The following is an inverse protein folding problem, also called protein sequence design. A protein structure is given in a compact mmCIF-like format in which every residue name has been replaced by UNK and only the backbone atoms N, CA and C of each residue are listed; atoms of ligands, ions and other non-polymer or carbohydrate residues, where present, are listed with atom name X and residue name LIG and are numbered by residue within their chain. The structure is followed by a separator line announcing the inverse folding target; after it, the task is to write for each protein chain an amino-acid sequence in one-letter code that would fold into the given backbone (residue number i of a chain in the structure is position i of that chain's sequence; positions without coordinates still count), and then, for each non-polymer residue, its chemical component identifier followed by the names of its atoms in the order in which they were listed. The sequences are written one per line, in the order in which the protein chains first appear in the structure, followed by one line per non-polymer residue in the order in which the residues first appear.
data_IF_850876876768
#
_entry.id   IF_850876876768
#
_cell.length_a   1.000
_cell.length_b   1.000
_cell.length_c   1.000
_cell.angle_alpha   90.00
_cell.angle_beta   90.00
_cell.angle_gamma   90.00
#
_symmetry.space_group_name_H-M   'P 1'
#
loop_
_entity.id
_entity.type
_entity.pdbx_description
1 polymer ?
#
# COMPACT_ATOMS: atom_id res chain seq x y z
N UNK A 1 9.09 40.01 9.77
CA UNK A 1 9.34 38.67 9.19
C UNK A 1 9.78 37.75 7.60
N UNK A 2 10.58 37.29 7.45
CA UNK A 2 10.89 36.55 6.34
C UNK A 2 10.46 35.30 6.49
N UNK A 3 9.84 34.72 5.40
CA UNK A 3 8.86 33.59 5.65
C UNK A 3 9.89 32.61 4.90
N UNK A 4 10.70 32.76 4.64
CA UNK A 4 11.84 31.63 4.15
C UNK A 4 13.39 32.28 4.34
N UNK A 5 14.38 32.00 5.10
CA UNK A 5 15.75 32.79 5.33
C UNK A 5 16.20 32.19 4.03
N UNK A 6 15.94 31.54 2.67
CA UNK A 6 16.69 31.62 1.36
C UNK A 6 15.91 32.57 0.56
N UNK A 7 17.13 33.61 -0.30
CA UNK A 7 16.42 34.77 -0.38
C UNK A 7 16.18 34.45 -1.88
N UNK A 8 14.69 34.68 -2.59
CA UNK A 8 14.65 34.81 -3.70
C UNK A 8 13.54 33.70 -4.24
N UNK A 9 13.28 32.84 -3.12
CA UNK A 9 12.20 31.70 -3.34
C UNK A 9 10.53 32.26 -2.50
N UNK A 10 9.49 31.57 -3.16
CA UNK A 10 8.11 32.10 -3.07
C UNK A 10 7.47 31.03 -2.70
N UNK A 11 5.98 31.19 -2.14
CA UNK A 11 4.81 30.09 -2.34
C UNK A 11 4.52 29.87 -3.48
N UNK A 12 4.33 31.05 -4.07
CA UNK A 12 4.52 30.34 -5.81
C UNK A 12 5.12 29.45 -6.05
N UNK A 13 6.89 29.78 -5.68
CA UNK A 13 7.82 28.77 -6.59
C UNK A 13 7.03 27.25 -5.66
N UNK A 14 7.05 27.29 -4.21
CA UNK A 14 6.85 25.71 -3.70
C UNK A 14 5.73 25.52 -4.04
N UNK A 15 4.70 26.01 -4.85
CA UNK A 15 3.06 25.61 -5.54
C UNK A 15 3.59 24.95 -6.57
N UNK A 16 4.36 25.43 -7.51
CA UNK A 16 4.68 25.21 -8.54
C UNK A 16 5.58 23.79 -8.61
N UNK A 17 6.46 23.83 -7.56
CA UNK A 17 7.22 22.59 -7.40
C UNK A 17 6.48 21.34 -7.19
N UNK A 18 5.70 21.79 -5.56
CA UNK A 18 4.91 20.18 -5.00
C UNK A 18 4.12 19.62 -5.82
N UNK A 19 3.35 20.85 -7.27
CA UNK A 19 3.08 20.06 -8.43
C UNK A 19 3.47 19.19 -9.59
N UNK A 20 5.21 19.13 -9.37
CA UNK A 20 5.61 18.17 -10.25
C UNK A 20 6.33 16.75 -9.71
N UNK A 21 5.71 16.66 -8.43
CA UNK A 21 5.36 15.75 -7.57
C UNK A 21 4.53 14.44 -7.71
N UNK A 22 4.97 13.38 -8.40
CA UNK A 22 4.01 12.56 -8.53
C UNK A 22 3.88 10.69 -7.97
N UNK A 23 2.16 10.74 -7.66
CA UNK A 23 2.56 9.17 -6.77
C UNK A 23 2.22 8.26 -7.85
N UNK A 24 2.66 8.14 -8.88
CA UNK A 24 2.52 6.60 -9.97
C UNK A 24 3.81 5.94 -9.74
N UNK A 25 4.77 6.12 -9.03
CA UNK A 25 5.57 4.89 -8.95
C UNK A 25 4.94 4.19 -7.26
N UNK A 26 4.21 4.96 -7.21
CA UNK A 26 3.55 3.94 -5.92
C UNK A 26 2.51 2.60 -5.84
N UNK A 27 2.30 1.44 -5.68
CA UNK A 27 1.25 0.59 -5.52
C UNK A 27 -0.11 1.06 -5.23
N UNK A 28 0.05 1.75 -3.90
CA UNK A 28 -1.55 2.46 -3.39
C UNK A 28 -2.07 3.36 -4.25
N UNK A 29 -1.31 4.22 -5.20
CA UNK A 29 -1.98 5.29 -5.80
C UNK A 29 -2.94 4.17 -7.13
N UNK A 30 -2.61 2.79 -7.75
CA UNK A 30 -3.19 1.85 -8.31
C UNK A 30 -4.45 0.80 -7.39
N UNK A 31 -3.77 0.60 -6.33
CA UNK A 31 -4.53 -0.43 -5.54
C UNK A 31 -5.85 0.33 -4.63
N UNK A 32 -5.41 1.90 -4.41
CA UNK A 32 -6.55 2.37 -3.39
C UNK A 32 -6.82 3.82 -4.26
N UNK A 33 -6.96 4.00 -5.55
CA UNK A 33 -7.47 5.35 -5.71
C UNK A 33 -7.99 6.70 -4.53
N UNK A 34 -7.19 8.00 -4.69
CA UNK A 34 -7.43 8.90 -3.84
C UNK A 34 -9.00 9.37 -3.87
N UNK A 35 -9.48 9.86 -2.64
CA UNK A 35 -10.69 9.84 -2.41
C UNK A 35 -10.68 11.36 -1.52
N UNK A 36 -11.23 12.63 -1.28
CA UNK A 36 -11.77 13.42 -0.83
C UNK A 36 -12.27 12.89 -0.11
N UNK A 37 -12.40 13.37 1.64
CA UNK A 37 -13.91 13.16 2.24
C UNK A 37 -14.11 14.31 3.27
N UNK A 38 -14.89 14.07 3.55
CA UNK A 38 -15.84 15.56 4.20
C UNK A 38 -15.10 15.40 6.19
N UNK A 39 -15.39 14.16 6.39
CA UNK A 39 -15.23 13.80 7.47
C UNK A 39 -14.14 13.33 8.11
N UNK A 40 -13.15 13.18 9.21
CA UNK A 40 -12.22 12.54 9.55
C UNK A 40 -12.48 11.06 9.99
N UNK A 41 -13.33 10.50 9.62
CA UNK A 41 -13.84 8.98 9.54
C UNK A 41 -14.11 8.32 8.20
N UNK A 42 -13.33 7.35 7.96
CA UNK A 42 -13.44 6.54 6.73
C UNK A 42 -14.53 5.59 7.21
N UNK A 43 -15.26 5.30 6.03
CA UNK A 43 -16.83 4.21 5.97
C UNK A 43 -16.46 3.20 4.80
N UNK A 44 -16.41 2.22 5.06
CA UNK A 44 -16.37 1.23 3.87
C UNK A 44 -18.14 0.21 4.12
N UNK A 45 -18.65 -0.20 3.08
CA UNK A 45 -20.05 -1.13 2.97
C UNK A 45 -19.55 -2.07 3.07
N UNK A 46 -19.61 -3.63 3.40
CA UNK A 46 -18.90 -4.60 2.99
C UNK A 46 -20.24 -5.48 2.71
N UNK A 47 -20.10 -6.16 1.59
CA UNK A 47 -21.41 -7.66 1.21
C UNK A 47 -20.77 -8.58 1.27
N UNK A 48 -20.90 -9.26 2.60
CA UNK A 48 -20.51 -10.72 2.90
C UNK A 48 -20.02 -11.66 1.92
N UNK A 49 -21.52 -12.12 0.76
CA UNK A 49 -21.22 -12.53 -0.10
C UNK A 49 -21.53 -12.41 -0.99
N UNK A 50 -21.27 -13.10 -2.35
CA UNK A 50 -21.96 -12.79 -3.82
C UNK A 50 -22.53 -13.75 -4.45
N UNK A 51 -23.14 -14.58 -3.81
CA UNK A 51 -24.04 -15.90 -4.24
C UNK A 51 -25.39 -15.16 -5.32
N UNK A 52 -25.45 -15.93 -6.10
CA UNK A 52 -26.56 -15.01 -7.04
C UNK A 52 -27.26 -16.19 -7.07
N UNK A 53 -28.49 -15.51 -5.80
CA UNK A 53 -29.48 -16.30 -5.88
C UNK A 53 -30.73 -16.63 -7.04
N UNK A 54 -31.37 -17.51 -6.98
CA UNK A 54 -31.93 -17.97 -8.33
C UNK A 54 -33.14 -17.47 -7.70
N UNK A 55 -34.30 -16.86 -8.64
CA UNK A 55 -35.57 -16.83 -8.41
C UNK A 55 -36.33 -18.23 -8.39
N UNK A 56 -37.80 -18.42 -7.56
CA UNK A 56 -38.70 -19.41 -7.44
C UNK A 56 -39.54 -19.35 -8.64
N UNK A 57 -40.00 -20.37 -9.06
CA UNK A 57 -40.75 -20.87 -9.57
C UNK A 57 -41.94 -21.19 -9.14
N UNK A 58 -43.32 -19.70 -9.31
CA UNK A 58 -44.39 -20.19 -8.53
C UNK A 58 -45.59 -20.13 -9.51
N UNK A 59 -46.78 -20.55 -8.60
CA UNK A 59 -47.83 -20.84 -9.55
C UNK A 59 -48.10 -19.82 -9.46
N UNK A 60 -49.54 -19.17 -10.94
CA UNK A 60 -50.16 -17.74 -10.86
C UNK A 60 -50.33 -17.74 -10.20
N UNK A 61 -50.46 -16.69 -9.15
CA UNK A 61 -51.54 -15.86 -8.56
C UNK A 61 -50.96 -15.84 -7.08
N UNK A 62 -49.75 -16.88 -7.02
CA UNK A 62 -48.81 -16.67 -5.57
C UNK A 62 -47.94 -15.96 -5.07
N UNK A 63 -47.85 -15.72 -3.63
CA UNK A 63 -47.60 -14.25 -3.34
C UNK A 63 -45.95 -15.02 -3.26
N UNK A 64 -45.24 -13.61 -3.79
CA UNK A 64 -43.73 -13.88 -3.67
C UNK A 64 -43.07 -14.39 -2.02
N UNK A 65 -42.24 -15.11 -2.28
CA UNK A 65 -41.50 -15.07 -0.71
C UNK A 65 -40.35 -13.80 -0.29
N UNK A 66 -40.68 -13.84 0.59
CA UNK A 66 -39.28 -12.40 0.76
C UNK A 66 -38.46 -13.19 1.17
N UNK A 67 -37.13 -12.95 0.88
CA UNK A 67 -35.48 -13.75 0.91
C UNK A 67 -35.25 -12.70 1.60
N UNK A 68 -34.43 -13.35 2.99
CA UNK A 68 -33.52 -13.09 3.46
C UNK A 68 -32.57 -12.10 3.03
N UNK A 69 -32.50 -10.90 3.41
CA UNK A 69 -30.96 -9.99 2.88
C UNK A 69 -29.32 -10.15 3.52
N UNK A 70 -28.59 -10.00 2.99
CA UNK A 70 -27.08 -10.03 3.51
C UNK A 70 -27.34 -9.60 4.53
N UNK A 71 -26.36 -9.51 5.68
CA UNK A 71 -26.25 -8.65 6.34
C UNK A 71 -24.78 -7.51 6.20
N UNK A 72 -25.25 -6.37 5.90
CA UNK A 72 -23.94 -5.40 5.49
C UNK A 72 -23.01 -5.07 6.70
N UNK A 73 -22.33 -5.58 6.48
CA UNK A 73 -20.92 -4.97 7.53
C UNK A 73 -20.25 -3.75 7.19
N UNK A 74 -20.33 -2.99 7.64
CA UNK A 74 -19.59 -1.62 8.45
C UNK A 74 -17.99 -1.48 8.59
N UNK A 75 -16.90 -1.56 7.62
CA UNK A 75 -16.03 -1.26 8.34
C UNK A 75 -15.79 0.37 8.55
N UNK A 76 -15.04 0.96 9.65
CA UNK A 76 -14.69 2.27 9.61
C UNK A 76 -13.51 2.53 10.90
N UNK A 77 -12.80 3.55 10.21
CA UNK A 77 -11.83 4.04 11.37
C UNK A 77 -11.67 5.70 10.73
N UNK A 78 -11.00 6.09 12.21
CA UNK A 78 -10.38 7.47 12.25
C UNK A 78 -9.57 7.44 10.63
N UNK A 79 -9.45 8.32 10.43
CA UNK A 79 -8.20 9.27 9.52
C UNK A 79 -6.98 10.07 10.18
N UNK A 80 -5.92 8.93 10.45
CA UNK A 80 -4.72 9.91 11.16
C UNK A 80 -4.14 10.88 10.52
N UNK A 81 -3.65 11.61 11.38
CA UNK A 81 -2.47 12.34 11.32
C UNK A 81 -1.42 11.93 10.60
N UNK A 82 -0.83 11.79 9.82
CA UNK A 82 0.94 11.77 8.98
C UNK A 82 1.38 13.08 9.35
N UNK A 83 2.81 13.01 10.01
CA UNK A 83 4.05 13.81 10.01
C UNK A 83 5.35 13.76 9.81
N UNK A 84 5.66 14.48 9.03
CA UNK A 84 7.01 14.39 8.69
C UNK A 84 7.81 15.90 9.00
N UNK A 85 9.08 16.06 9.36
CA UNK A 85 9.95 17.34 9.43
C UNK A 85 11.37 17.06 9.02
N UNK A 86 12.10 17.90 8.21
CA UNK A 86 13.07 18.70 7.77
C UNK A 86 13.56 19.61 8.35
N UNK A 87 14.30 20.12 9.19
CA UNK A 87 14.73 21.35 9.32
C UNK A 87 16.28 21.80 9.14
N UNK A 88 16.75 23.00 8.93
CA UNK A 88 18.02 23.68 8.82
C UNK A 88 18.31 24.01 10.16
N UNK A 89 19.38 23.88 10.80
CA UNK A 89 19.81 24.69 12.04
C UNK A 89 20.77 25.82 11.51
N UNK A 90 21.57 26.25 12.46
CA UNK A 90 22.39 27.31 12.16
C UNK A 90 23.43 26.74 11.71
N UNK A 91 24.24 25.48 12.07
CA UNK A 91 25.35 25.05 11.43
C UNK A 91 25.36 24.65 10.29
N UNK A 92 24.03 24.40 9.69
CA UNK A 92 23.80 23.93 8.40
C UNK A 92 24.42 25.24 7.17
N UNK A 93 23.46 26.40 8.02
CA UNK A 93 23.67 27.41 7.35
C UNK A 93 24.41 28.30 7.43
N UNK A 94 25.32 28.31 8.06
CA UNK A 94 26.98 28.38 8.16
C UNK A 94 28.10 28.05 7.27
N UNK A 95 27.95 26.42 7.05
CA UNK A 95 28.35 25.98 6.06
C UNK A 95 27.79 26.10 4.56
N UNK A 96 26.56 26.39 4.12
CA UNK A 96 25.97 27.15 3.27
C UNK A 96 26.67 27.98 2.80
N UNK A 97 26.51 29.53 4.07
CA UNK A 97 27.38 30.48 3.61
C UNK A 97 28.69 30.68 3.73
N UNK A 98 29.30 30.04 4.02
CA UNK A 98 30.89 29.40 3.89
C UNK A 98 30.96 28.50 2.47
N UNK A 99 30.35 28.19 1.92
CA UNK A 99 29.85 27.61 0.50
C UNK A 99 29.22 28.45 -0.46
N UNK A 100 28.86 29.56 -0.25
CA UNK A 100 28.59 30.30 -1.33
C UNK A 100 29.69 31.81 -1.14
N UNK A 101 29.98 31.88 -0.07
CA UNK A 101 31.66 32.55 -0.15
C UNK A 101 32.84 32.00 -0.88
N UNK A 102 32.85 30.86 -0.87
CA UNK A 102 33.92 30.52 -1.14
C UNK A 102 34.26 30.44 -2.94
N UNK A 103 32.14 30.37 -3.36
CA UNK A 103 31.69 30.32 -4.67
C UNK A 103 32.16 31.89 -5.48
N UNK A 104 33.07 32.44 -4.82
CA UNK A 104 33.35 34.07 -5.27
C UNK A 104 31.89 34.87 -5.57
N UNK A 105 30.77 34.79 -4.62
CA UNK A 105 29.92 35.57 -4.95
C UNK A 105 29.07 35.50 -5.95
N UNK A 106 29.06 34.39 -6.91
CA UNK A 106 28.76 34.22 -8.20
C UNK A 106 27.84 32.60 -7.61
N UNK A 107 27.14 32.69 -6.59
CA UNK A 107 25.96 31.68 -6.10
C UNK A 107 25.69 30.47 -7.37
N UNK A 108 25.83 29.52 -7.69
CA UNK A 108 24.61 28.43 -8.23
C UNK A 108 23.68 28.30 -7.77
N UNK A 109 22.60 29.66 -8.19
CA UNK A 109 21.09 29.39 -7.35
C UNK A 109 20.69 28.41 -7.89
N UNK A 110 21.41 27.58 -8.59
CA UNK A 110 20.33 25.89 -9.21
C UNK A 110 20.75 25.29 -7.53
N UNK A 111 22.27 24.97 -7.28
CA UNK A 111 21.96 24.00 -6.05
C UNK A 111 21.41 24.43 -5.13
N UNK A 112 21.20 25.83 -4.76
CA UNK A 112 20.21 26.33 -3.59
C UNK A 112 18.90 26.05 -3.78
N UNK A 113 18.26 26.10 -4.92
CA UNK A 113 17.05 25.88 -5.49
C UNK A 113 16.91 24.25 -5.56
N UNK A 114 18.27 23.21 -5.81
CA UNK A 114 18.32 22.20 -5.48
C UNK A 114 17.70 21.54 -4.13
N UNK A 115 18.45 22.42 -3.11
CA UNK A 115 18.62 21.86 -1.77
C UNK A 115 17.27 21.97 -1.02
N UNK A 116 16.79 23.11 -1.27
CA UNK A 116 15.38 23.77 -0.87
C UNK A 116 13.98 23.03 -1.23
N UNK A 117 14.20 22.18 -2.59
CA UNK A 117 13.51 21.14 -3.01
C UNK A 117 13.67 19.96 -2.43
N UNK A 118 14.81 19.37 -1.54
CA UNK A 118 14.95 18.43 -1.37
C UNK A 118 14.51 18.02 -0.75
N UNK A 119 14.53 19.13 0.45
CA UNK A 119 13.18 19.23 1.66
C UNK A 119 11.86 18.81 1.17
N UNK A 120 11.33 19.24 0.57
CA UNK A 120 9.90 19.26 -0.22
C UNK A 120 9.90 18.38 0.10
N UNK A 121 10.69 17.52 -1.18
CA UNK A 121 10.81 16.48 -1.70
C UNK A 121 10.29 15.20 -0.71
N UNK A 122 11.87 15.18 -0.03
CA UNK A 122 11.99 14.86 1.20
C UNK A 122 10.53 14.48 2.15
N UNK A 123 10.17 15.47 2.52
CA UNK A 123 8.50 15.34 3.05
C UNK A 123 7.23 15.05 2.29
N UNK A 124 7.53 15.21 1.16
CA UNK A 124 6.50 14.50 0.41
C UNK A 124 6.35 13.40 0.30
N UNK A 125 7.86 12.76 0.07
CA UNK A 125 7.94 11.34 -0.41
C UNK A 125 7.78 10.64 1.23
N UNK A 126 8.20 11.09 2.27
CA UNK A 126 7.79 10.37 3.42
C UNK A 126 6.67 10.60 3.96
N UNK A 127 5.50 11.37 3.09
CA UNK A 127 4.10 10.94 3.62
C UNK A 127 3.48 9.73 2.49
N UNK A 128 3.70 9.87 1.42
CA UNK A 128 3.54 8.86 0.42
C UNK A 128 4.02 7.44 0.95
N UNK A 129 5.35 7.44 1.50
CA UNK A 129 5.96 5.70 1.76
C UNK A 129 5.47 5.44 2.96
N UNK A 130 4.69 6.77 4.05
CA UNK A 130 3.77 6.21 5.14
C UNK A 130 2.63 5.57 4.58
N UNK A 131 1.94 6.29 3.51
CA UNK A 131 0.54 5.39 3.11
C UNK A 131 0.92 4.11 2.15
N UNK A 132 1.84 3.88 1.31
CA UNK A 132 1.96 2.84 0.92
C UNK A 132 2.46 1.74 1.96
N UNK A 133 3.36 1.96 2.89
CA UNK A 133 3.65 0.89 4.15
C UNK A 133 2.34 0.54 4.68
N UNK A 134 1.52 1.63 5.11
CA UNK A 134 -0.15 1.30 5.78
C UNK A 134 -0.99 0.25 4.70
N UNK A 135 -1.14 0.55 3.33
CA UNK A 135 -1.42 0.17 2.68
C UNK A 135 -1.05 -1.60 2.09
N UNK A 136 0.40 -1.60 2.22
CA UNK A 136 0.68 -2.95 1.36
C UNK A 136 0.69 -4.00 3.04
N UNK A 137 1.02 -3.07 3.74
CA UNK A 137 1.45 -4.32 5.33
C UNK A 137 -0.29 -4.38 5.57
N UNK A 138 -1.56 -3.65 5.87
CA UNK A 138 -3.27 -4.41 5.40
C UNK A 138 -3.06 -5.63 4.40
N UNK A 139 -2.95 -4.97 3.47
CA UNK A 139 -3.30 -6.14 2.58
C UNK A 139 -2.65 -7.49 2.69
N UNK A 140 -1.67 -7.76 3.20
CA UNK A 140 -0.37 -8.76 3.36
C UNK A 140 -1.17 -9.29 4.74
N UNK A 141 -1.26 -8.53 5.97
CA UNK A 141 -1.81 -9.49 6.91
C UNK A 141 -3.48 -9.35 7.55
N UNK A 142 -4.17 -8.80 6.75
CA UNK A 142 -5.23 -8.58 7.35
C UNK A 142 -5.80 -7.31 8.18
N UNK A 143 -4.54 -7.17 8.57
CA UNK A 143 -4.43 -6.06 9.95
C UNK A 143 -3.31 -5.07 9.38
N UNK A 144 -3.85 -3.89 10.00
CA UNK A 144 -2.35 -2.69 10.61
C UNK A 144 -1.87 -2.40 11.80
N UNK A 145 -1.28 -2.28 12.64
CA UNK A 145 -0.98 -1.56 13.68
C UNK A 145 0.42 -1.14 13.95
N UNK A 146 0.21 -0.14 14.32
CA UNK A 146 1.09 1.24 14.91
C UNK A 146 1.54 0.78 16.53
N UNK A 147 3.64 0.25 16.65
CA UNK A 147 3.74 0.28 17.83
C UNK A 147 5.15 1.21 17.41
N UNK A 148 5.73 1.25 18.90
CA UNK A 148 7.19 2.16 18.65
C UNK A 148 8.13 1.33 18.16
N UNK A 149 8.19 0.52 17.36
CA UNK A 149 9.29 -0.25 16.70
C UNK A 149 8.93 0.36 15.13
N UNK A 150 7.43 0.42 14.59
CA UNK A 150 7.48 1.05 13.39
C UNK A 150 6.69 2.08 13.18
N UNK A 151 6.66 2.98 14.19
CA UNK A 151 6.21 4.58 14.40
C UNK A 151 6.98 5.67 16.07
N UNK A 152 7.58 5.82 15.47
CA UNK A 152 8.75 6.97 16.62
C UNK A 152 7.54 7.93 16.67
N UNK A 153 7.43 8.65 17.87
CA UNK A 153 7.03 9.44 18.37
C UNK A 153 5.51 9.07 19.27
N UNK A 154 4.66 9.92 19.39
CA UNK A 154 3.22 10.14 19.97
C UNK A 154 2.35 8.99 19.15
N UNK A 155 2.32 7.77 19.85
CA UNK A 155 1.85 6.68 19.14
C UNK A 155 0.20 6.81 19.85
N UNK A 156 -0.71 7.31 19.39
CA UNK A 156 -2.28 6.90 19.26
C UNK A 156 -2.69 5.44 19.46
N UNK A 157 -2.47 4.40 20.17
CA UNK A 157 -2.83 3.20 19.53
C UNK A 157 -3.76 3.29 18.42
N UNK A 158 -3.33 3.24 16.99
CA UNK A 158 -4.01 3.20 16.03
C UNK A 158 -3.80 1.90 15.66
N UNK A 159 -5.16 0.69 15.48
CA UNK A 159 -5.17 -0.49 14.92
C UNK A 159 -6.25 -0.78 13.98
N UNK A 160 -6.02 -1.14 13.13
CA UNK A 160 -7.39 -1.27 12.16
C UNK A 160 -7.19 -2.98 11.89
N UNK A 161 -8.17 -3.48 12.26
CA UNK A 161 -8.31 -4.90 11.98
C UNK A 161 -9.25 -5.09 11.26
N UNK A 162 -9.32 -6.03 9.45
CA UNK A 162 -10.24 -6.19 8.81
C UNK A 162 -11.21 -7.62 9.41
N UNK A 163 -10.65 -8.54 10.58
CA UNK A 163 -11.16 -9.66 11.08
C UNK A 163 -11.11 -10.60 9.98
N UNK A 164 -10.78 -11.19 9.22
CA UNK A 164 -10.50 -11.70 8.20
C UNK A 164 -10.56 -13.38 8.37
N UNK A 165 -9.98 -13.75 9.58
CA UNK A 165 -9.64 -14.51 10.54
C UNK A 165 -11.25 -15.09 10.83
N UNK A 166 -12.39 -14.47 11.15
CA UNK A 166 -13.43 -14.52 11.55
C UNK A 166 -14.71 -14.87 10.90
N UNK A 167 -14.40 -14.62 9.59
CA UNK A 167 -15.53 -14.77 8.28
C UNK A 167 -16.11 -16.36 8.06
N UNK A 168 -17.23 -16.61 8.00
CA UNK A 168 -17.02 -17.77 7.92
C UNK A 168 -16.52 -18.41 5.97
N UNK A 169 -16.31 -17.55 5.67
CA UNK A 169 -15.72 -17.85 4.26
C UNK A 169 -14.20 -18.35 4.31
N UNK A 170 -13.73 -18.27 5.89
CA UNK A 170 -12.31 -19.02 5.77
C UNK A 170 -10.99 -17.96 5.15
N UNK A 171 -11.55 -16.83 5.32
CA UNK A 171 -10.29 -15.93 4.33
C UNK A 171 -8.58 -16.04 4.86
N UNK A 172 -7.90 -16.43 5.75
CA UNK A 172 -7.14 -16.80 6.20
C UNK A 172 -6.54 -18.31 5.68
N UNK A 173 -6.15 -18.75 5.36
CA UNK A 173 -5.38 -20.27 5.06
C UNK A 173 -3.65 -19.98 4.98
N UNK A 174 -3.52 -21.54 5.43
CA UNK A 174 -1.83 -21.85 4.99
C UNK A 174 -2.37 -22.45 3.22
N UNK A 175 -1.08 -23.15 3.22
CA UNK A 175 -1.11 -24.07 1.90
C UNK A 175 -1.99 -25.10 2.03
N UNK A 176 -2.05 -25.60 0.74
CA UNK A 176 -3.98 -26.90 1.36
C UNK A 176 -3.01 -28.21 1.22
N UNK A 177 -3.92 -29.17 1.80
CA UNK A 177 -3.32 -30.22 2.28
C UNK A 177 -3.55 -30.94 0.85
N UNK A 178 -2.08 -31.70 0.56
CA UNK A 178 -1.65 -32.27 -0.48
C UNK A 178 -0.59 -31.79 -1.66
N UNK A 179 -0.36 -30.23 -0.95
CA UNK A 179 1.10 -29.73 -1.16
C UNK A 179 1.86 -29.21 0.10
N UNK A 180 3.22 -28.80 0.06
CA UNK A 180 4.01 -28.42 0.96
C UNK A 180 4.30 -26.50 0.99
N UNK A 181 5.43 -26.80 1.94
CA UNK A 181 5.61 -25.17 1.92
C UNK A 181 6.46 -25.10 0.57
N UNK A 182 6.63 -24.00 0.19
CA UNK A 182 6.83 -23.63 -0.95
C UNK A 182 8.30 -23.27 -1.70
N UNK A 183 8.59 -23.23 -0.39
CA UNK A 183 10.61 -23.87 -0.21
C UNK A 183 10.61 -25.26 -0.09
N UNK A 184 10.06 -25.73 -0.06
CA UNK A 184 10.18 -27.16 -0.73
C UNK A 184 9.96 -27.54 -2.17
N UNK A 185 10.88 -27.43 -2.71
CA UNK A 185 10.62 -27.03 -4.18
C UNK A 185 9.93 -28.09 -5.24
N UNK A 186 10.15 -29.01 -4.84
CA UNK A 186 10.00 -30.49 -5.54
C UNK A 186 8.37 -30.97 -5.13
N UNK A 187 8.81 -30.86 -3.61
CA UNK A 187 6.91 -31.50 -2.90
C UNK A 187 5.77 -30.17 -3.01
N UNK A 188 6.18 -29.07 -2.84
CA UNK A 188 5.16 -27.80 -3.69
C UNK A 188 4.42 -28.28 -4.43
N UNK A 189 2.82 -27.75 -4.16
CA UNK A 189 1.96 -27.65 -6.01
C UNK A 189 1.15 -26.31 -5.96
N UNK A 190 2.06 -25.50 -6.01
CA UNK A 190 1.40 -23.87 -6.10
C UNK A 190 -0.13 -23.69 -6.65
N UNK A 191 0.31 -24.45 -7.92
CA UNK A 191 -0.76 -24.25 -8.79
C UNK A 191 -1.93 -25.41 -9.05
N UNK A 192 -1.66 -26.54 -8.62
CA UNK A 192 -2.65 -27.47 -9.07
C UNK A 192 -3.47 -27.85 -7.64
N UNK A 193 -2.38 -27.40 -6.63
CA UNK A 193 -3.39 -27.40 -5.45
C UNK A 193 -3.50 -26.57 -4.89
N UNK A 194 -2.85 -25.32 -4.45
CA UNK A 194 -3.05 -24.09 -3.40
C UNK A 194 -3.54 -23.11 -3.73
N UNK A 195 -3.61 -22.77 -5.29
CA UNK A 195 -4.23 -21.46 -6.07
C UNK A 195 -5.67 -22.55 -6.40
N UNK A 196 -5.46 -23.68 -7.13
CA UNK A 196 -6.66 -24.22 -7.27
C UNK A 196 -7.73 -24.78 -6.04
N UNK A 197 -7.16 -24.97 -4.52
CA UNK A 197 -7.92 -24.91 -3.71
C UNK A 197 -8.92 -23.63 -3.00
N UNK A 198 -7.83 -22.74 -3.19
CA UNK A 198 -8.30 -21.30 -2.67
C UNK A 198 -9.66 -20.95 -3.77
N UNK A 199 -9.03 -20.71 -5.12
CA UNK A 199 -9.94 -20.42 -6.08
C UNK A 199 -11.45 -21.27 -5.95
N UNK A 200 -11.27 -22.29 -5.36
CA UNK A 200 -12.39 -23.30 -5.26
C UNK A 200 -13.53 -23.08 -4.33
N UNK A 201 -13.09 -22.33 -2.94
CA UNK A 201 -13.12 -22.29 -1.36
C UNK A 201 -14.01 -20.85 -1.86
N UNK A 202 -13.32 -19.36 -2.76
CA UNK A 202 -13.52 -18.54 -2.89
C UNK A 202 -15.48 -18.60 -3.54
N UNK A 203 -14.85 -19.80 -4.91
CA UNK A 203 -16.10 -19.85 -5.62
C UNK A 203 -17.69 -20.17 -4.84
N UNK A 204 -17.42 -21.46 -4.38
CA UNK A 204 -18.45 -21.81 -3.07
C UNK A 204 -18.96 -20.79 -2.41
N UNK A 205 -18.38 -19.73 -2.26
CA UNK A 205 -19.27 -18.17 -1.75
C UNK A 205 -19.29 -16.99 -2.26
N UNK A 206 -19.30 -17.86 -3.79
CA UNK A 206 -19.48 -16.68 -4.85
C UNK A 206 -18.45 -15.83 -5.36
N UNK A 207 -17.89 -16.04 -4.81
CA UNK A 207 -16.35 -15.04 -4.59
C UNK A 207 -15.32 -15.21 -5.94
N UNK A 208 -15.62 -14.63 -7.06
CA UNK A 208 -14.43 -14.36 -8.22
C UNK A 208 -13.22 -13.98 -8.24
N UNK A 209 -12.37 -14.63 -7.58
CA UNK A 209 -10.72 -14.43 -7.81
C UNK A 209 -9.92 -14.11 -9.01
N UNK A 210 -9.24 -13.14 -9.01
CA UNK A 210 -8.79 -12.29 -10.67
C UNK A 210 -7.26 -12.23 -10.66
N UNK A 211 -7.18 -11.79 -9.36
CA UNK A 211 -5.55 -11.29 -8.90
C UNK A 211 -4.78 -11.89 -7.47
N UNK A 212 -3.85 -12.00 -7.58
CA UNK A 212 -3.14 -12.92 -6.59
C UNK A 212 -1.84 -11.75 -6.78
N UNK A 213 -1.56 -11.15 -6.17
CA UNK A 213 -0.49 -10.33 -5.15
C UNK A 213 0.32 -10.90 -4.10
N UNK A 214 1.12 -10.79 -4.80
CA UNK A 214 2.46 -11.23 -3.69
C UNK A 214 4.06 -10.38 -4.12
N UNK A 215 4.65 -10.35 -2.96
CA UNK A 215 6.41 -9.83 -3.30
C UNK A 215 6.97 -10.57 -4.26
N UNK A 216 8.59 -9.98 -4.41
CA UNK A 216 9.03 -10.84 -5.07
C UNK A 216 9.73 -11.84 -4.81
N UNK A 217 10.10 -11.99 -3.45
CA UNK A 217 10.70 -13.23 -2.93
C UNK A 217 9.98 -14.30 -2.80
N UNK A 218 8.44 -13.93 -2.53
CA UNK A 218 7.19 -15.32 -2.67
C UNK A 218 7.25 -15.80 -3.94
N UNK A 219 7.69 -14.32 -5.02
CA UNK A 219 7.09 -15.11 -6.21
C UNK A 219 8.10 -15.58 -7.04
N UNK A 220 9.64 -15.26 -6.48
CA UNK A 220 10.92 -16.68 -6.71
C UNK A 220 11.02 -17.99 -6.30
N UNK A 221 10.19 -17.96 -5.30
CA UNK A 221 9.74 -18.96 -4.21
C UNK A 221 9.15 -19.81 -4.89
N UNK A 222 7.50 -19.47 -5.63
CA UNK A 222 6.71 -19.92 -6.24
C UNK A 222 7.78 -20.50 -7.87
N UNK A 223 8.29 -19.74 -8.61
CA UNK A 223 8.46 -20.16 -9.67
C UNK A 223 10.01 -21.01 -10.01
N UNK A 224 10.11 -20.71 -8.32
CA UNK A 224 11.39 -22.33 -8.12
C UNK A 224 10.82 -23.69 -8.04
N UNK A 225 9.44 -23.90 -8.06
CA UNK A 225 8.87 -25.21 -7.71
C UNK A 225 8.78 -25.57 -8.51
N UNK A 226 9.09 -27.21 -8.76
CA UNK A 226 9.06 -27.73 -9.84
C UNK A 226 7.81 -27.91 -10.83
N UNK A 227 6.58 -28.15 -9.92
CA UNK A 227 5.45 -27.82 -10.40
C UNK A 227 5.13 -26.75 -11.70
N UNK A 228 5.54 -25.83 -11.21
CA UNK A 228 5.23 -23.86 -11.97
C UNK A 228 5.92 -24.15 -13.28
N UNK A 229 7.46 -24.65 -13.15
CA UNK A 229 8.49 -24.92 -14.00
C UNK A 229 7.99 -25.52 -14.98
N UNK A 230 7.61 -27.16 -14.76
CA UNK A 230 6.99 -27.88 -15.46
C UNK A 230 5.80 -27.69 -16.18
N UNK A 231 4.56 -26.72 -15.97
CA UNK A 231 3.66 -26.45 -16.12
C UNK A 231 4.01 -25.26 -17.31
N UNK A 232 4.82 -24.08 -16.99
CA UNK A 232 5.39 -23.25 -18.08
C UNK A 232 5.98 -23.96 -18.81
N UNK A 233 6.87 -24.88 -18.88
CA UNK A 233 7.34 -25.81 -19.84
C UNK A 233 6.25 -26.17 -21.17
N UNK A 234 5.64 -26.86 -19.89
CA UNK A 234 4.66 -27.71 -21.14
C UNK A 234 3.45 -27.05 -21.82
N UNK A 235 3.39 -25.61 -21.46
CA UNK A 235 2.05 -25.01 -21.58
C UNK A 235 2.87 -23.69 -23.09
N UNK A 236 4.19 -23.72 -22.95
CA UNK A 236 4.64 -22.57 -23.48
C UNK A 236 5.51 -22.86 -24.39
N UNK A 237 5.86 -24.49 -24.54
CA UNK A 237 6.74 -24.94 -25.02
C UNK A 237 8.12 -24.63 -25.22
N UNK A 238 8.73 -24.17 -24.19
CA UNK A 238 9.75 -23.13 -24.15
C UNK A 238 10.73 -24.60 -23.04
N UNK A 239 12.11 -24.68 -22.91
CA UNK A 239 12.75 -25.78 -22.75
C UNK A 239 13.20 -24.88 -21.45
N UNK A 240 12.45 -24.60 -20.14
CA UNK A 240 13.16 -24.42 -19.26
C UNK A 240 14.32 -25.46 -17.98
N UNK A 241 15.37 -24.76 -18.19
CA UNK A 241 16.00 -25.86 -17.27
C UNK A 241 15.93 -25.56 -15.69
N UNK A 242 16.60 -26.47 -15.29
CA UNK A 242 16.46 -26.13 -13.63
C UNK A 242 16.80 -25.23 -13.01
N UNK A 243 17.94 -24.48 -14.03
CA UNK A 243 18.65 -23.24 -13.68
C UNK A 243 17.46 -21.80 -13.38
N UNK A 244 16.34 -21.91 -14.82
CA UNK A 244 15.98 -20.85 -15.52
C UNK A 244 14.51 -20.73 -14.58
N UNK A 245 13.96 -19.66 -13.99
CA UNK A 245 12.84 -19.43 -13.33
C UNK A 245 12.01 -18.62 -14.53
N UNK A 246 10.77 -19.14 -14.68
CA UNK A 246 10.01 -18.62 -15.44
C UNK A 246 9.52 -16.99 -15.00
N UNK A 247 9.18 -15.72 -16.00
CA UNK A 247 9.06 -14.42 -15.86
C UNK A 247 7.63 -14.32 -15.44
N UNK A 248 7.29 -13.26 -14.67
CA UNK A 248 5.78 -13.53 -14.57
C UNK A 248 4.81 -13.47 -15.80
N UNK A 249 5.14 -12.43 -16.74
CA UNK A 249 4.46 -12.63 -18.10
C UNK A 249 4.38 -14.18 -18.79
N UNK A 250 4.91 -14.87 -18.48
CA UNK A 250 4.73 -16.71 -19.21
C UNK A 250 4.24 -17.01 -18.06
N UNK A 251 4.50 -16.73 -16.80
CA UNK A 251 3.44 -18.12 -15.64
C UNK A 251 2.00 -16.99 -15.87
N UNK A 252 1.44 -16.35 -16.02
CA UNK A 252 0.24 -15.49 -16.59
C UNK A 252 -0.29 -15.95 -17.60
N UNK A 253 0.55 -15.99 -18.80
CA UNK A 253 0.40 -16.71 -19.96
C UNK A 253 -0.43 -18.33 -19.56
N UNK A 254 0.99 -18.89 -19.05
CA UNK A 254 0.60 -20.08 -18.48
C UNK A 254 -1.05 -20.69 -17.63
N UNK A 255 -1.34 -19.35 -16.67
CA UNK A 255 -2.52 -19.25 -15.90
C UNK A 255 -3.80 -19.40 -16.36
N UNK A 256 -3.39 -18.17 -17.72
CA UNK A 256 -4.66 -18.34 -18.34
C UNK A 256 -4.77 -19.28 -19.31
N UNK A 257 -4.04 -20.13 -19.59
CA UNK A 257 -4.18 -21.63 -20.47
C UNK A 257 -5.26 -22.63 -19.42
N UNK A 258 -5.09 -22.66 -18.06
CA UNK A 258 -5.26 -23.15 -16.73
C UNK A 258 -7.22 -23.04 -16.53
N UNK A 259 -8.23 -23.40 -17.01
CA UNK A 259 -9.27 -23.71 -17.35
C UNK A 259 -9.93 -23.31 -15.62
N UNK A 260 -9.24 -24.00 -14.51
CA UNK A 260 -9.47 -23.94 -13.05
C UNK A 260 -9.73 -22.89 -12.43
N UNK A 261 -8.38 -22.04 -13.04
CA UNK A 261 -8.14 -20.76 -12.15
C UNK A 261 -9.29 -19.69 -13.09
N UNK A 262 -9.61 -19.57 -13.88
CA UNK A 262 -11.04 -18.68 -14.15
C UNK A 262 -10.06 -17.60 -14.63
N UNK A 263 -8.57 -17.62 -15.08
CA UNK A 263 -8.33 -16.03 -16.15
C UNK A 263 -7.33 -15.32 -14.84
N UNK A 264 -7.28 -15.96 -13.51
CA UNK A 264 -6.14 -15.58 -12.23
C UNK A 264 -5.02 -15.29 -13.14
N UNK A 265 -4.62 -14.19 -12.46
CA UNK A 265 -3.69 -13.02 -12.83
C UNK A 265 -2.42 -12.95 -11.76
N UNK A 266 -1.04 -13.45 -11.79
CA UNK A 266 -0.20 -12.64 -10.91
C UNK A 266 0.34 -11.42 -10.48
N UNK A 267 0.40 -10.58 -9.70
CA UNK A 267 0.83 -8.72 -9.90
C UNK A 267 2.11 -9.23 -8.61
N UNK A 268 3.06 -8.48 -9.19
CA UNK A 268 3.92 -8.90 -7.75
C UNK A 268 4.24 -6.96 -7.63
N UNK A 269 4.27 -7.14 -6.05
CA UNK A 269 4.70 -5.91 -5.37
C UNK A 269 5.47 -5.86 -4.79
N UNK A 270 6.87 -5.14 -4.99
CA UNK A 270 7.98 -5.31 -4.44
C UNK A 270 8.37 -3.50 -4.69
N UNK A 271 8.64 -3.00 -2.91
CA UNK A 271 9.01 -1.68 -2.96
C UNK A 271 9.22 -1.65 -1.70
N UNK A 272 10.54 -1.35 -1.50
CA UNK A 272 11.30 -1.37 0.19
C UNK A 272 10.91 0.34 0.52
N UNK A 273 11.00 0.20 2.01
CA UNK A 273 10.45 1.59 2.74
C UNK A 273 11.10 1.04 3.69
N UNK A 274 11.77 2.42 4.17
CA UNK A 274 12.67 2.69 4.94
C UNK A 274 11.90 3.35 6.32
N UNK A 275 12.22 2.75 7.63
CA UNK A 275 11.18 3.02 8.74
C UNK A 275 12.94 3.50 9.53
N UNK A 276 12.56 4.64 10.08
CA UNK A 276 13.87 5.18 11.04
C UNK A 276 12.95 4.68 12.90
N UNK A 277 14.10 4.46 13.66
CA UNK A 277 13.89 4.07 15.06
C UNK A 277 14.12 5.24 16.00
N UNK A 278 13.58 5.13 16.90
CA UNK A 278 14.25 6.46 18.11
C UNK A 278 15.78 6.67 18.02
N UNK A 279 16.44 5.68 18.07
CA UNK A 279 18.20 5.50 17.85
C UNK A 279 18.52 6.45 16.81
N UNK A 280 17.73 6.74 15.58
CA UNK A 280 18.08 7.11 14.41
C UNK A 280 18.38 6.39 13.20
N UNK A 281 18.22 4.92 13.23
CA UNK A 281 18.73 3.81 12.81
C UNK A 281 17.81 3.79 11.78
N UNK A 282 18.01 3.43 10.38
CA UNK A 282 16.77 2.51 9.41
C UNK A 282 17.09 1.20 9.04
N UNK A 283 15.75 0.94 9.17
CA UNK A 283 15.23 -0.29 9.13
C UNK A 283 14.53 -0.46 7.95
N UNK A 284 15.24 -0.89 6.49
CA UNK A 284 14.73 -0.82 5.01
C UNK A 284 13.63 -2.35 5.06
N UNK A 285 12.47 -2.54 4.44
CA UNK A 285 12.09 -3.91 3.99
C UNK A 285 11.31 -3.86 2.88
N UNK A 286 10.24 -4.63 2.69
CA UNK A 286 9.34 -4.43 1.92
C UNK A 286 8.32 -4.57 2.97
N UNK A 287 6.68 -3.88 2.78
CA UNK A 287 5.85 -4.07 4.17
C UNK A 287 5.36 -5.44 3.49
N UNK A 288 5.27 -5.21 2.44
CA UNK A 288 4.38 -6.41 1.64
C UNK A 288 5.14 -8.27 2.82
N UNK A 289 3.91 -8.13 3.49
CA UNK A 289 4.77 -9.25 4.04
C UNK A 289 5.04 -10.91 3.06
N UNK A 290 5.95 -11.18 3.55
CA UNK A 290 6.85 -12.55 3.05
C UNK A 290 6.20 -13.48 3.36
N UNK A 291 5.89 -14.92 1.98
CA UNK A 291 5.65 -15.95 2.22
C UNK A 291 3.57 -15.61 2.36
N UNK A 292 3.67 -14.86 1.59
CA UNK A 292 2.29 -13.99 1.83
C UNK A 292 1.46 -14.38 0.33
N UNK A 293 0.37 -14.44 -0.12
CA UNK A 293 -0.23 -14.31 -1.18
C UNK A 293 -1.53 -13.81 -0.91
N UNK A 294 -2.07 -12.75 -1.73
CA UNK A 294 -3.43 -11.96 -1.46
C UNK A 294 -4.32 -11.86 -2.91
N UNK A 295 -5.05 -12.57 -2.71
CA UNK A 295 -6.01 -13.25 -3.92
C UNK A 295 -6.97 -11.81 -3.71
N UNK A 296 -7.52 -11.30 -4.83
CA UNK A 296 -8.73 -10.43 -4.96
C UNK A 296 -10.12 -10.60 -6.42
N UNK A 297 -10.93 -10.44 -6.52
CA UNK A 297 -11.59 -10.07 -7.82
C UNK A 297 -11.30 -9.04 -8.58
N UNK A 298 -10.73 -7.96 -7.64
CA UNK A 298 -9.90 -6.38 -8.37
C UNK A 298 -8.91 -6.34 -8.16
N UNK A 299 -8.09 -5.43 -9.12
CA UNK A 299 -7.05 -4.89 -8.89
C UNK A 299 -6.92 -3.68 -8.15
N UNK A 300 -8.34 -2.64 -8.15
CA UNK A 300 -8.74 -1.88 -6.79
C UNK A 300 -9.31 -2.64 -5.81
N UNK A 301 -8.30 -2.59 -4.78
CA UNK A 301 -9.08 -2.93 -3.15
C UNK A 301 -9.58 -2.08 -2.27
N UNK A 302 -9.81 -0.97 -2.76
CA UNK A 302 -10.45 0.31 -2.09
C UNK A 302 -10.15 1.51 -1.82
N UNK A 303 -9.91 2.65 -1.45
CA UNK A 303 -9.64 3.88 -1.51
C UNK A 303 -8.91 4.77 -0.48
N UNK A 304 -8.01 5.59 -1.01
CA UNK A 304 -7.10 6.24 -0.16
C UNK A 304 -7.87 7.82 -0.07
N UNK A 305 -8.94 7.45 1.41
CA UNK A 305 -9.25 8.70 1.96
C UNK A 305 -8.41 9.55 2.68
N UNK A 306 -9.10 10.92 2.32
CA UNK A 306 -7.82 11.78 2.75
C UNK A 306 -8.70 13.25 2.96
N UNK A 307 -8.93 14.12 4.23
CA UNK A 307 -9.34 15.50 4.47
C UNK A 307 -8.64 16.37 4.67
N UNK A 308 -8.36 17.35 3.79
CA UNK A 308 -7.45 18.83 4.16
C UNK A 308 -7.44 18.95 5.81
N UNK A 309 -5.90 18.63 6.30
CA UNK A 309 -6.06 19.52 7.40
C UNK A 309 -6.32 20.86 7.65
N UNK A 310 -7.21 21.26 9.00
CA UNK A 310 -7.64 22.54 9.68
C UNK A 310 -6.48 23.80 9.18
N UNK A 311 -4.98 23.43 9.48
CA UNK A 311 -4.42 23.86 9.48
C UNK A 311 -4.02 24.75 8.20
N UNK A 312 -4.65 24.06 7.45
CA UNK A 312 -4.29 24.90 5.89
C UNK A 312 -5.19 26.28 5.65
N UNK A 313 -6.57 26.15 6.63
CA UNK A 313 -7.40 27.27 6.59
C UNK A 313 -6.53 28.38 7.39
N UNK A 314 -5.87 28.20 8.50
CA UNK A 314 -5.09 29.45 8.74
C UNK A 314 -4.11 30.15 8.04
N UNK A 315 -4.26 31.57 8.60
CA UNK A 315 -3.74 32.71 7.17
C UNK A 315 -2.63 33.54 8.26
N UNK A 316 -1.64 32.71 8.35
CA UNK A 316 -0.42 32.92 9.13
C UNK A 316 0.41 33.60 7.68
N UNK A 317 0.78 34.84 7.83
CA UNK A 317 1.76 35.53 6.89
C UNK A 317 3.58 34.84 7.12
N UNK A 318 3.55 34.85 7.90
CA UNK A 318 4.70 34.02 8.39
C UNK A 318 5.20 32.68 8.26
N UNK A 319 4.38 32.41 7.11
CA UNK A 319 3.90 30.78 7.20
C UNK A 319 4.20 30.02 5.43
N UNK A 320 4.37 29.55 4.76
CA UNK A 320 4.23 29.20 3.41
C UNK A 320 3.47 27.43 3.64
N UNK A 321 2.35 27.52 3.05
CA UNK A 321 1.64 26.20 2.88
C UNK A 321 1.10 26.22 1.49
N UNK A 322 1.45 24.86 1.00
CA UNK A 322 0.78 24.40 -0.48
C UNK A 322 0.56 22.60 -0.03
N UNK A 323 -0.50 22.72 -1.16
CA UNK A 323 -1.28 20.90 -0.78
C UNK A 323 -1.29 20.60 -2.51
N UNK A 324 -0.74 19.57 -2.59
CA UNK A 324 -1.07 18.60 -3.48
C UNK A 324 -1.54 17.07 -3.10
N UNK A 325 -3.03 17.20 -3.93
CA UNK A 325 -3.51 16.11 -3.23
C UNK A 325 -4.16 15.63 -1.77
N UNK A 326 -3.44 14.66 -1.71
CA UNK A 326 -3.53 14.88 0.38
C UNK A 326 -2.34 14.76 1.02
N UNK A 327 -1.52 15.39 0.71
CA UNK A 327 -0.11 16.23 1.02
C UNK A 327 0.10 17.25 1.34
N UNK A 328 0.02 18.00 2.51
CA UNK A 328 0.46 19.27 2.70
C UNK A 328 1.42 19.66 3.09
N UNK A 329 2.71 20.90 2.82
CA UNK A 329 3.87 21.35 3.27
C UNK A 329 3.66 22.55 3.84
N UNK A 330 3.99 22.83 4.66
CA UNK A 330 4.64 23.71 5.35
C UNK A 330 5.72 24.41 5.82
N UNK A 331 6.49 25.56 5.40
CA UNK A 331 7.89 26.17 5.44
C UNK A 331 7.82 27.62 6.23
N UNK A 332 8.50 27.64 7.35
CA UNK A 332 8.94 28.51 7.98
C UNK A 332 9.62 28.85 8.93
N UNK A 333 10.38 30.29 9.25
CA UNK A 333 11.34 30.35 10.15
C UNK A 333 11.40 30.55 11.71
N UNK A 334 12.34 29.63 11.91
CA UNK A 334 12.82 30.49 13.67
C UNK A 334 13.49 31.22 13.97
N UNK A 335 13.15 32.07 15.55
CA UNK A 335 14.29 33.28 15.44
C UNK A 335 15.37 32.05 17.13
N UNK A 336 14.27 31.30 17.66
CA UNK A 336 14.71 30.60 18.79
C UNK A 336 14.45 29.42 18.65
N UNK A 337 14.94 28.37 18.90
CA UNK A 337 16.26 28.20 18.06
C UNK A 337 16.50 28.81 16.91
N UNK A 338 16.80 28.94 15.88
CA UNK A 338 17.52 29.85 14.89
C UNK A 338 17.31 28.73 14.15
N UNK A 339 16.39 28.78 13.08
CA UNK A 339 16.18 27.63 11.92
C UNK A 339 15.40 27.64 10.97
N UNK A 340 15.29 27.03 9.56
CA UNK A 340 14.17 27.12 8.50
C UNK A 340 13.53 25.26 8.96
N UNK A 341 12.38 25.15 8.71
CA UNK A 341 11.56 24.30 9.08
C UNK A 341 10.98 23.60 7.54
N UNK A 342 10.96 22.65 7.16
CA UNK A 342 10.28 22.23 6.45
C UNK A 342 9.26 20.93 6.99
N UNK A 343 7.87 21.12 6.94
CA UNK A 343 6.65 19.63 7.45
C UNK A 343 6.07 19.18 6.41
N UNK A 344 5.80 18.30 6.04
CA UNK A 344 4.94 17.37 5.65
C UNK A 344 3.72 17.21 6.53
N UNK A 345 2.68 17.44 5.64
CA UNK A 345 1.31 16.57 6.75
C UNK A 345 0.48 16.43 5.61
N UNK A 346 -0.37 15.13 6.31
CA UNK A 346 -1.69 15.14 6.29
C UNK A 346 -2.79 14.34 7.00
N UNK A 347 -3.84 14.47 6.80
CA UNK A 347 -5.16 13.45 6.81
C UNK A 347 -5.42 12.33 5.92
N UNK A 348 -4.87 11.48 6.05
CA UNK A 348 -5.27 10.33 5.23
C UNK A 348 -4.58 8.39 5.63
N UNK A 349 -5.61 8.29 4.99
CA UNK A 349 -5.59 6.68 5.47
C UNK A 349 -5.96 5.53 4.16
N UNK A 350 -5.43 4.61 3.60
CA UNK A 350 -5.99 4.21 2.82
C UNK A 350 -6.68 2.74 3.57
N UNK A 351 -8.34 2.96 2.89
CA UNK A 351 -8.94 2.16 3.68
C UNK A 351 -9.66 0.80 2.91
N UNK A 352 -9.63 -0.54 3.11
CA UNK A 352 -9.33 -1.24 2.28
C UNK A 352 -10.88 -1.56 2.34
N UNK A 353 -11.46 -1.35 0.79
CA UNK A 353 -13.55 -1.97 1.07
C UNK A 353 -13.13 -3.45 0.16
N UNK A 354 -14.02 -3.97 0.69
CA UNK A 354 -14.60 -5.67 0.45
C UNK A 354 -13.05 -6.29 0.92
N UNK A 355 -12.42 -6.52 1.71
CA UNK A 355 -11.80 -7.02 2.23
C UNK A 355 -11.95 -8.21 2.65
N UNK A 356 -13.58 -8.68 3.11
CA UNK A 356 -14.00 -10.39 2.94
C UNK A 356 -14.40 -10.98 1.80
N UNK A 357 -14.17 -10.17 0.97
CA UNK A 357 -13.91 -10.89 -0.36
C UNK A 357 -12.38 -11.42 -1.02
N UNK A 358 -11.36 -11.09 -0.03
CA UNK A 358 -9.93 -11.21 -0.83
C UNK A 358 -10.03 -12.53 0.20
N UNK A 359 -8.70 -13.31 -0.13
CA UNK A 359 -8.21 -14.45 0.41
C UNK A 359 -6.68 -14.48 0.86
N UNK A 360 -6.53 -14.32 2.01
CA UNK A 360 -4.90 -14.35 2.47
C UNK A 360 -4.49 -16.03 2.29
N UNK A 361 -2.93 -16.54 1.90
CA UNK A 361 -2.94 -17.57 1.99
C UNK A 361 -1.00 -17.31 2.41
N UNK A 362 -0.23 -18.29 3.59
CA UNK A 362 0.60 -18.17 4.23
C UNK A 362 1.38 -19.76 3.09
N UNK A 363 2.29 -19.66 2.86
CA UNK A 363 3.15 -20.36 1.93
C UNK A 363 4.00 -21.16 2.57
N UNK A 364 4.16 -20.60 3.97
CA UNK A 364 5.53 -21.32 4.61
C UNK A 364 4.74 -22.44 5.69
N UNK A 365 3.42 -22.00 5.61
CA UNK A 365 2.87 -23.19 7.22
C UNK A 365 1.09 -23.70 6.45
N UNK A 366 0.82 -24.64 7.05
CA UNK A 366 -0.79 -25.59 6.55
C UNK A 366 -1.53 -24.58 7.24
N UNK A 367 -1.28 -23.80 7.90
CA UNK A 367 -1.96 -22.48 8.75
C UNK A 367 -2.11 -21.41 8.64
N UNK A 368 -2.59 -20.11 8.73
CA UNK A 368 -2.50 -19.10 9.08
C UNK A 368 -1.45 -18.56 9.46
N UNK A 369 -0.46 -18.29 9.99
CA UNK A 369 0.19 -18.08 10.96
C UNK A 369 1.21 -16.94 10.96
N UNK A 370 0.57 -15.78 10.32
CA UNK A 370 1.13 -14.44 10.59
C UNK A 370 0.45 -13.71 11.60
#
# INVERSE_FOLDING_TARGET
MQKSLMVGLTEKDMDAMIHTFDLKPYYHNTLFPVKQNGTLEWKALEIQTGMRVAADVVARGASARRRTREPLQRVSGDIPKLLIARSWDEEEYEAYDIALYLAKGNPDQTALVEAWAEDMRFCWNGIANRVEWIALKQISLGKVSFTAQNNVGIVTEYNVDYQLGSLPTNNLQGYQTGSAAWNQTTSAKPISVDFKGIVRSARAHGIYLKYAFMNLDTFNKFTETKEVKDLCANYLSVALDITTSPSVEQVNKTLAKLPYLYGLQIGIVDQDIAIEDEAGQFTNGNPFEDNVVMFSESAVLGKTFYKTPAEMRSKNAAVYKVQNGYTCIKKFSTEDPFGEHTIGFANVFPGWENSERCFLMDTANNTWNK
#
